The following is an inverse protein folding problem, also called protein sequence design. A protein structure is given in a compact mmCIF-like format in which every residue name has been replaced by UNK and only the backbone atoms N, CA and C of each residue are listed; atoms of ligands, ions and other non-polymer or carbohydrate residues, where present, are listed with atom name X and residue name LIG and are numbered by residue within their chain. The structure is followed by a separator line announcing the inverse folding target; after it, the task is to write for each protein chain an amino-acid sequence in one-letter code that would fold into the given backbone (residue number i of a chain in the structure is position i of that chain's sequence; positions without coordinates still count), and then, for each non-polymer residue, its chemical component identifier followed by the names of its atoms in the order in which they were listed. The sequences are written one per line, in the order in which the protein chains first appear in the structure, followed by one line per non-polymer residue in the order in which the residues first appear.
data_IF_661662705559
#
_entry.id   IF_661662705559
#
_cell.length_a   1.000
_cell.length_b   1.000
_cell.length_c   1.000
_cell.angle_alpha   90.00
_cell.angle_beta   90.00
_cell.angle_gamma   90.00
#
_symmetry.space_group_name_H-M   'P 1'
#
loop_
_entity.id
_entity.type
_entity.pdbx_description
1 polymer ?
#
# COMPACT_ATOMS: atom_id res chain seq x y z
N UNK A 1 -20.30 -24.05 11.00
CA UNK A 1 -19.48 -24.98 10.94
C UNK A 1 -18.90 -26.03 10.36
N UNK A 2 -18.73 -26.40 9.79
CA UNK A 2 -18.28 -27.77 8.72
C UNK A 2 -17.49 -27.34 7.63
N UNK A 3 -16.11 -27.69 7.88
CA UNK A 3 -15.24 -27.23 6.47
C UNK A 3 -14.21 -28.65 6.88
N UNK A 4 -15.02 -29.89 5.87
CA UNK A 4 -14.58 -31.09 5.91
C UNK A 4 -13.84 -31.03 4.46
N UNK A 5 -12.59 -31.11 4.61
CA UNK A 5 -11.71 -30.84 2.91
C UNK A 5 -10.58 -31.29 3.64
N UNK A 6 -9.97 -32.05 3.55
CA UNK A 6 -8.41 -32.38 3.20
C UNK A 6 -7.86 -31.31 2.22
N UNK A 7 -7.04 -30.40 2.44
CA UNK A 7 -6.85 -29.73 1.24
C UNK A 7 -5.32 -29.45 1.18
N UNK A 8 -4.75 -30.62 0.47
CA UNK A 8 -3.16 -30.40 0.54
C UNK A 8 -2.67 -28.96 -0.48
N UNK A 9 -3.73 -28.30 -1.03
CA UNK A 9 -3.83 -27.14 -2.05
C UNK A 9 -3.21 -25.80 -1.55
N UNK A 10 -2.72 -25.03 -1.22
CA UNK A 10 -2.76 -23.47 -1.16
C UNK A 10 -3.31 -22.50 -1.34
N UNK A 11 -4.07 -22.99 -2.68
CA UNK A 11 -4.95 -22.09 -3.42
C UNK A 11 -6.41 -22.35 -3.22
N UNK A 12 -7.42 -21.43 -2.73
CA UNK A 12 -8.67 -21.58 -1.97
C UNK A 12 -9.39 -21.44 -3.27
N UNK A 13 -10.33 -21.72 -3.77
CA UNK A 13 -11.38 -22.16 -5.10
C UNK A 13 -12.49 -21.03 -4.60
N UNK A 14 -12.91 -21.33 -3.61
CA UNK A 14 -14.35 -20.35 -3.41
C UNK A 14 -13.91 -20.14 -1.46
N UNK A 15 -14.45 -18.59 -1.68
CA UNK A 15 -14.73 -18.04 0.04
C UNK A 15 -15.87 -17.52 0.55
N UNK A 16 -16.88 -18.11 1.38
CA UNK A 16 -18.14 -17.78 1.88
C UNK A 16 -17.63 -16.62 2.94
N UNK A 17 -18.51 -15.18 3.15
CA UNK A 17 -18.60 -14.30 3.57
C UNK A 17 -19.50 -13.66 3.93
N UNK A 18 -19.51 -13.16 4.94
CA UNK A 18 -21.35 -12.58 5.38
C UNK A 18 -21.78 -11.37 3.83
N UNK A 19 -20.65 -10.83 2.88
CA UNK A 19 -20.67 -9.91 1.90
C UNK A 19 -21.47 -10.68 0.62
N UNK A 20 -21.22 -12.28 0.52
CA UNK A 20 -21.02 -12.67 -0.57
C UNK A 20 -20.68 -13.95 -0.61
N UNK A 21 -20.19 -14.66 -1.98
CA UNK A 21 -19.20 -15.68 -2.08
C UNK A 21 -18.11 -15.31 -3.45
N UNK A 22 -16.75 -15.19 -3.03
CA UNK A 22 -16.42 -15.15 -3.65
C UNK A 22 -15.48 -16.76 -4.35
N UNK A 23 -15.33 -16.55 -5.52
CA UNK A 23 -14.42 -17.48 -6.59
C UNK A 23 -13.16 -17.36 -7.11
N UNK A 24 -12.61 -18.22 -7.38
CA UNK A 24 -10.84 -17.98 -7.64
C UNK A 24 -10.84 -18.86 -8.52
N UNK A 25 -9.93 -18.96 -10.13
CA UNK A 25 -9.52 -19.55 -10.48
C UNK A 25 -7.80 -19.42 -10.58
N UNK A 26 -6.96 -19.92 -11.36
CA UNK A 26 -5.51 -19.86 -10.53
C UNK A 26 -5.19 -20.97 -12.33
N UNK A 27 -3.83 -20.44 -12.87
CA UNK A 27 -2.97 -20.85 -13.34
C UNK A 27 -2.46 -22.23 -12.77
N UNK A 28 -1.41 -22.88 -13.75
CA UNK A 28 -0.33 -24.04 -13.09
C UNK A 28 0.50 -23.68 -12.13
N UNK A 29 0.87 -22.15 -12.63
CA UNK A 29 1.88 -21.88 -11.31
C UNK A 29 1.44 -21.17 -10.37
N UNK A 30 -0.08 -21.39 -9.88
CA UNK A 30 -0.67 -20.69 -9.00
C UNK A 30 -1.35 -19.15 -8.96
N UNK A 31 -0.84 -18.75 -10.30
CA UNK A 31 -1.07 -17.22 -10.27
C UNK A 31 -2.70 -17.12 -10.35
N UNK A 32 -3.18 -16.29 -10.14
CA UNK A 32 -5.11 -15.83 -9.81
C UNK A 32 -5.33 -15.59 -11.20
N UNK A 33 -6.25 -16.22 -11.84
CA UNK A 33 -6.59 -15.61 -13.09
C UNK A 33 -7.79 -14.83 -13.05
N UNK A 34 -8.60 -15.16 -12.33
CA UNK A 34 -9.93 -14.30 -11.79
C UNK A 34 -10.19 -14.50 -10.36
N UNK A 35 -11.29 -13.27 -9.94
CA UNK A 35 -11.52 -13.14 -8.42
C UNK A 35 -12.95 -13.03 -9.27
N UNK A 36 -14.35 -13.65 -8.67
CA UNK A 36 -15.76 -13.60 -9.03
C UNK A 36 -16.58 -13.49 -7.62
N UNK A 37 -16.85 -12.18 -7.46
CA UNK A 37 -17.21 -12.28 -6.34
C UNK A 37 -19.32 -12.44 -5.87
N UNK A 38 -19.81 -12.73 -7.04
CA UNK A 38 -21.35 -13.17 -7.35
C UNK A 38 -21.13 -11.87 -8.41
N UNK A 39 -21.14 -10.68 -8.59
CA UNK A 39 -21.72 -9.94 -9.27
C UNK A 39 -20.53 -9.40 -10.37
N UNK A 40 -19.52 -9.24 -9.75
CA UNK A 40 -18.47 -8.48 -11.18
C UNK A 40 -17.08 -9.93 -11.20
N UNK A 41 -16.64 -9.56 -11.74
CA UNK A 41 -14.97 -10.21 -12.51
C UNK A 41 -13.76 -9.20 -12.51
N UNK A 42 -13.01 -9.94 -11.85
CA UNK A 42 -11.66 -9.55 -11.96
C UNK A 42 -11.10 -10.48 -12.83
N UNK A 43 -10.18 -10.30 -14.03
CA UNK A 43 -9.67 -11.20 -14.73
C UNK A 43 -7.84 -10.81 -14.70
N UNK A 44 -6.94 -11.32 -14.60
CA UNK A 44 -5.52 -11.07 -14.66
C UNK A 44 -4.86 -12.10 -15.80
N UNK A 45 -3.92 -11.24 -16.23
CA UNK A 45 -3.07 -12.16 -17.22
C UNK A 45 -1.39 -11.82 -17.26
N UNK A 46 -0.86 -13.09 -17.10
CA UNK A 46 1.23 -12.93 -16.56
C UNK A 46 1.34 -13.09 -18.24
N UNK A 47 2.35 -12.50 -18.09
CA UNK A 47 4.07 -13.11 -18.50
C UNK A 47 4.65 -14.59 -18.21
N UNK A 48 5.40 -14.78 -19.28
CA UNK A 48 6.10 -15.88 -19.17
C UNK A 48 6.99 -15.67 -17.61
N UNK A 49 7.23 -14.87 -16.90
CA UNK A 49 8.29 -14.59 -15.68
C UNK A 49 6.61 -14.14 -14.51
N UNK A 50 5.73 -14.79 -14.68
CA UNK A 50 4.68 -14.35 -13.78
C UNK A 50 4.51 -12.87 -13.52
N UNK A 51 4.88 -11.94 -14.18
CA UNK A 51 4.74 -10.26 -14.39
C UNK A 51 3.21 -10.39 -14.33
N UNK A 52 2.34 -9.46 -13.55
CA UNK A 52 0.76 -9.32 -14.44
C UNK A 52 1.28 -8.13 -15.52
N UNK A 53 0.55 -8.63 -16.55
CA UNK A 53 0.74 -7.77 -17.82
C UNK A 53 -0.64 -7.26 -18.49
N UNK A 54 -1.99 -7.67 -17.47
CA UNK A 54 -3.36 -7.32 -17.95
C UNK A 54 -4.09 -7.22 -16.44
N UNK A 55 -4.72 -6.30 -15.89
CA UNK A 55 -5.70 -6.49 -15.25
C UNK A 55 -7.33 -6.24 -16.08
N UNK A 56 -8.26 -6.82 -15.89
CA UNK A 56 -9.34 -6.68 -16.29
C UNK A 56 -10.43 -6.54 -14.87
N UNK A 57 -10.81 -5.01 -15.13
CA UNK A 57 -11.70 -4.86 -13.41
C UNK A 57 -13.25 -4.66 -14.08
N UNK A 58 -14.45 -5.43 -13.61
CA UNK A 58 -15.69 -5.42 -14.59
C UNK A 58 -16.57 -4.47 -13.56
N UNK A 59 -15.92 -4.34 -12.32
CA UNK A 59 -16.49 -3.18 -11.32
C UNK A 59 -16.30 -1.89 -11.73
N UNK A 60 -14.99 -1.44 -11.76
CA UNK A 60 -14.41 -0.70 -12.12
C UNK A 60 -14.43 0.02 -13.80
N UNK A 61 -15.22 -0.79 -14.18
CA UNK A 61 -15.07 -0.52 -15.29
C UNK A 61 -14.40 0.02 -16.29
N UNK A 62 -12.81 -1.07 -16.27
CA UNK A 62 -11.33 -0.77 -17.09
C UNK A 62 -10.48 -1.82 -17.42
N UNK A 63 -9.55 -1.86 -17.77
CA UNK A 63 -8.79 -2.45 -18.38
C UNK A 63 -7.60 -2.04 -18.27
N UNK A 64 -6.69 -2.46 -17.06
CA UNK A 64 -4.95 -2.02 -17.04
C UNK A 64 -4.13 -3.34 -17.48
N UNK A 65 -2.97 -2.51 -18.28
CA UNK A 65 -1.65 -3.16 -18.91
C UNK A 65 -0.40 -2.59 -18.31
N UNK A 66 0.03 -3.64 -18.14
CA UNK A 66 1.74 -3.29 -17.26
C UNK A 66 2.80 -3.20 -18.56
N UNK A 67 3.69 -2.80 -18.00
CA UNK A 67 5.08 -2.96 -19.06
C UNK A 67 6.09 -2.92 -17.79
N UNK A 68 6.88 -4.11 -18.29
CA UNK A 68 8.11 -4.18 -17.64
C UNK A 68 9.62 -4.86 -17.78
N UNK A 69 10.73 -3.92 -17.44
CA UNK A 69 11.91 -4.34 -18.06
C UNK A 69 13.12 -4.86 -17.18
N UNK A 70 13.13 -5.98 -17.01
CA UNK A 70 13.87 -6.73 -15.79
C UNK A 70 13.69 -6.65 -14.90
N UNK A 71 12.37 -7.10 -15.05
CA UNK A 71 12.12 -6.90 -13.82
C UNK A 71 11.09 -5.56 -13.01
N UNK A 72 11.84 -4.59 -13.53
CA UNK A 72 11.38 -2.97 -12.82
C UNK A 72 9.93 -2.75 -13.42
N UNK A 73 8.71 -2.34 -13.10
CA UNK A 73 7.53 -1.96 -14.16
C UNK A 73 8.38 -0.46 -14.42
N UNK A 74 7.72 -0.55 -15.83
CA UNK A 74 8.32 0.46 -16.49
C UNK A 74 6.56 1.78 -16.99
N UNK A 75 5.27 0.96 -16.75
CA UNK A 75 4.34 1.71 -17.18
C UNK A 75 3.24 1.30 -17.21
N UNK A 76 2.38 2.26 -16.52
CA UNK A 76 0.45 1.83 -16.19
C UNK A 76 -0.17 2.27 -17.15
N UNK A 77 -0.81 1.35 -17.93
CA UNK A 77 -2.09 2.30 -18.82
C UNK A 77 -3.24 1.76 -18.28
N UNK A 78 -4.52 2.80 -18.80
CA UNK A 78 -5.56 2.12 -18.21
C UNK A 78 -6.53 2.67 -19.36
N UNK A 79 -7.60 1.86 -19.91
CA UNK A 79 -8.06 1.67 -21.08
C UNK A 79 -9.85 1.77 -20.07
N UNK A 80 -10.71 1.60 -21.43
CA UNK A 80 -12.02 1.08 -21.08
C UNK A 80 -12.21 -0.28 -20.99
N UNK A 81 -13.05 -1.35 -19.72
CA UNK A 81 -13.06 -2.22 -19.52
C UNK A 81 -13.18 -3.46 -21.23
N UNK A 82 -12.45 -4.02 -21.40
CA UNK A 82 -12.60 -4.80 -22.52
C UNK A 82 -11.89 -6.29 -21.80
N UNK A 83 -12.41 -7.20 -22.45
CA UNK A 83 -11.54 -9.12 -22.62
C UNK A 83 -10.81 -8.83 -23.89
N UNK A 84 -11.02 -8.30 -24.75
CA UNK A 84 -10.04 -8.08 -26.52
C UNK A 84 -9.31 -7.26 -26.31
N UNK A 85 -8.91 -6.76 -27.55
CA UNK A 85 -8.11 -5.64 -27.59
C UNK A 85 -7.84 -4.32 -27.13
N UNK A 86 -7.44 -3.47 -26.60
CA UNK A 86 -7.49 -2.24 -25.66
C UNK A 86 -7.53 -0.94 -26.80
N UNK A 87 -8.55 -0.35 -26.59
CA UNK A 87 -8.19 0.57 -27.33
C UNK A 87 -8.18 2.06 -27.10
N UNK A 88 -8.60 3.19 -27.04
CA UNK A 88 -7.74 4.63 -26.80
C UNK A 88 -7.48 4.16 -25.09
N UNK A 89 -6.16 5.22 -24.71
CA UNK A 89 -5.94 5.22 -23.62
C UNK A 89 -6.60 6.12 -22.73
N UNK A 90 -6.71 6.20 -21.57
CA UNK A 90 -7.63 6.78 -20.40
C UNK A 90 -6.66 7.70 -19.67
N UNK A 91 -5.83 6.73 -19.33
CA UNK A 91 -4.21 7.31 -18.51
C UNK A 91 -2.84 6.48 -18.42
N UNK A 92 -1.84 6.84 -18.54
CA UNK A 92 -0.55 6.08 -18.12
C UNK A 92 -0.03 7.03 -17.14
N UNK A 93 0.73 6.21 -16.02
CA UNK A 93 1.77 6.27 -15.01
C UNK A 93 2.94 5.61 -15.86
N UNK A 94 4.29 6.63 -15.86
CA UNK A 94 5.33 5.88 -16.43
C UNK A 94 6.49 6.13 -15.32
N UNK A 95 7.63 5.22 -15.38
CA UNK A 95 8.00 4.84 -14.64
C UNK A 95 9.69 4.78 -15.00
N UNK A 96 11.04 5.83 -14.64
CA UNK A 96 11.47 5.33 -14.89
C UNK A 96 13.34 4.76 -14.15
N UNK A 97 13.63 4.43 -14.84
CA UNK A 97 15.30 3.82 -14.03
C UNK A 97 16.71 3.98 -14.90
N UNK A 98 17.12 5.08 -14.38
CA UNK A 98 18.07 5.87 -15.09
C UNK A 98 19.83 5.45 -14.79
N UNK A 99 19.55 5.06 -13.12
CA UNK A 99 20.55 4.58 -12.21
C UNK A 99 21.63 3.23 -12.79
N UNK A 100 22.83 3.71 -12.96
CA UNK A 100 23.36 2.62 -13.68
C UNK A 100 24.27 1.69 -12.61
N UNK A 101 23.85 1.81 -11.83
CA UNK A 101 24.59 1.44 -10.27
C UNK A 101 23.81 0.50 -9.79
N UNK A 102 22.47 1.14 -9.60
CA UNK A 102 21.30 0.42 -9.05
C UNK A 102 19.67 0.58 -9.86
N UNK A 103 19.92 -0.75 -10.84
CA UNK A 103 19.43 -0.72 -12.36
C UNK A 103 17.64 -0.83 -11.86
N UNK A 104 17.63 -0.93 -10.37
CA UNK A 104 16.17 -0.64 -10.03
C UNK A 104 15.74 0.33 -8.86
N UNK A 105 16.55 1.43 -8.71
CA UNK A 105 16.24 2.53 -8.54
C UNK A 105 15.43 3.42 -9.03
N UNK A 106 14.29 3.78 -8.77
CA UNK A 106 13.21 4.76 -9.48
C UNK A 106 13.44 5.97 -9.50
N UNK A 107 14.11 6.91 -10.69
CA UNK A 107 14.84 8.26 -10.61
C UNK A 107 13.60 8.76 -11.65
N UNK A 108 12.76 8.31 -11.69
CA UNK A 108 11.25 9.02 -12.14
C UNK A 108 9.99 8.33 -12.03
N UNK A 109 8.73 9.14 -11.94
CA UNK A 109 7.39 8.65 -11.46
C UNK A 109 6.53 10.13 -12.71
N UNK A 110 6.04 9.83 -12.88
CA UNK A 110 5.13 9.96 -14.01
C UNK A 110 5.66 11.24 -14.55
N UNK A 111 6.96 11.48 -14.64
CA UNK A 111 7.66 12.21 -15.24
C UNK A 111 8.31 13.65 -14.37
N UNK A 112 7.85 13.12 -13.17
CA UNK A 112 8.60 13.72 -11.69
C UNK A 112 9.63 13.08 -11.31
N UNK A 113 10.97 13.69 -11.25
CA UNK A 113 12.48 12.98 -10.80
C UNK A 113 12.30 12.44 -9.35
N UNK A 114 13.17 11.33 -8.80
CA UNK A 114 13.35 11.17 -7.50
C UNK A 114 14.77 11.21 -7.17
N UNK A 115 15.46 11.60 -6.55
CA UNK A 115 17.09 11.71 -6.14
C UNK A 115 17.08 11.18 -4.92
N UNK A 116 18.22 10.40 -5.03
CA UNK A 116 18.72 10.09 -4.02
C UNK A 116 19.94 10.28 -3.24
N UNK A 117 20.38 10.19 -1.63
CA UNK A 117 21.84 9.88 -1.08
C UNK A 117 22.65 8.53 -1.62
N UNK A 118 23.62 8.32 -0.78
CA UNK A 118 24.53 7.80 -1.15
C UNK A 118 23.98 6.11 -0.51
N UNK A 119 22.89 5.88 0.18
CA UNK A 119 22.90 4.49 0.87
C UNK A 119 21.07 4.46 0.56
N UNK A 120 20.37 5.50 -0.60
CA UNK A 120 19.21 5.16 -1.09
C UNK A 120 18.08 5.90 -0.63
N UNK A 121 17.92 6.70 0.34
CA UNK A 121 17.23 7.54 0.86
C UNK A 121 16.93 8.43 -0.04
N UNK A 122 15.29 9.02 -1.18
CA UNK A 122 15.19 9.30 -1.52
C UNK A 122 15.24 11.16 -0.75
N UNK A 123 16.02 11.95 -1.57
CA UNK A 123 16.07 13.40 -0.96
C UNK A 123 15.63 13.86 -1.46
N UNK A 124 15.15 14.30 -2.98
CA UNK A 124 13.42 14.87 -3.69
C UNK A 124 12.50 13.79 -4.11
N UNK A 125 11.52 14.22 -4.56
CA UNK A 125 10.61 13.76 -5.45
C UNK A 125 9.38 15.00 -6.39
N UNK A 126 10.07 14.94 -7.48
CA UNK A 126 9.08 16.35 -7.85
C UNK A 126 9.76 17.37 -6.81
N UNK A 127 8.88 18.51 -6.29
CA UNK A 127 8.92 19.60 -5.87
C UNK A 127 9.00 19.08 -4.43
N UNK A 128 8.82 18.38 -3.58
CA UNK A 128 9.38 17.72 -2.48
C UNK A 128 10.86 17.41 -2.54
N UNK A 129 10.65 17.89 -0.75
CA UNK A 129 12.36 17.43 -0.30
C UNK A 129 12.41 16.65 0.69
N UNK A 130 13.00 16.03 0.91
CA UNK A 130 13.32 14.61 2.31
C UNK A 130 14.51 14.93 2.95
N UNK A 131 13.98 15.07 4.16
CA UNK A 131 16.17 15.01 5.14
C UNK A 131 15.87 14.30 6.26
N UNK A 132 16.67 12.93 6.09
CA UNK A 132 16.74 12.19 6.69
C UNK A 132 18.36 12.15 7.88
N UNK A 133 18.02 11.30 8.83
CA UNK A 133 19.33 10.91 9.88
C UNK A 133 19.23 9.59 9.64
N UNK A 134 20.71 8.99 9.12
CA UNK A 134 20.36 7.58 8.95
C UNK A 134 19.51 6.85 7.91
N UNK A 135 18.81 6.42 8.37
CA UNK A 135 17.35 5.39 7.93
C UNK A 135 15.74 6.29 8.27
N UNK A 136 16.07 7.05 9.64
CA UNK A 136 14.62 7.96 9.97
C UNK A 136 14.32 9.21 9.16
N UNK A 137 13.46 9.69 8.18
CA UNK A 137 13.02 10.70 8.16
C UNK A 137 12.82 11.60 8.82
N UNK A 138 13.44 12.95 8.96
CA UNK A 138 13.13 13.91 10.12
C UNK A 138 12.18 14.69 9.41
N UNK A 139 12.74 15.10 8.12
CA UNK A 139 11.74 16.25 7.58
C UNK A 139 11.00 15.77 5.91
N UNK A 140 9.81 16.05 5.99
CA UNK A 140 9.11 16.49 4.66
C UNK A 140 8.56 18.01 4.14
N UNK A 141 9.35 18.41 2.96
CA UNK A 141 8.88 19.75 2.59
C UNK A 141 8.25 19.29 1.39
N UNK A 142 6.82 20.02 1.74
CA UNK A 142 5.78 20.25 -0.03
C UNK A 142 4.99 21.15 0.01
N UNK A 143 5.76 22.37 -0.76
CA UNK A 143 5.57 23.42 -1.42
C UNK A 143 5.46 24.43 0.11
N UNK A 144 4.38 24.84 0.80
CA UNK A 144 4.08 25.29 2.24
C UNK A 144 4.28 24.30 3.29
N UNK A 145 3.86 23.07 3.10
CA UNK A 145 3.80 22.13 3.45
C UNK A 145 4.78 21.63 4.50
N UNK A 146 5.05 21.40 5.47
CA UNK A 146 6.34 21.00 6.68
C UNK A 146 5.61 19.90 7.64
N UNK A 147 6.75 18.96 7.46
CA UNK A 147 6.43 17.35 8.38
C UNK A 147 7.46 17.42 8.89
N UNK A 148 7.95 17.40 10.67
CA UNK A 148 8.86 16.92 10.59
C UNK A 148 8.43 15.76 11.65
N UNK A 149 9.41 15.11 11.99
CA UNK A 149 9.63 13.64 12.95
C UNK A 149 10.40 13.36 13.91
N UNK A 150 10.50 13.27 14.72
CA UNK A 150 11.29 12.71 16.23
C UNK A 150 11.15 11.44 16.32
N UNK A 151 12.04 10.67 16.85
CA UNK A 151 11.99 9.54 16.92
C UNK A 151 12.77 9.10 18.75
N UNK A 152 12.72 7.98 19.31
CA UNK A 152 13.40 7.30 20.53
C UNK A 152 14.62 6.76 19.57
N UNK A 153 15.85 6.13 20.70
CA UNK A 153 17.00 5.59 20.82
C UNK A 153 16.53 4.07 19.85
N UNK A 154 15.21 3.61 20.14
CA UNK A 154 14.45 2.33 19.31
C UNK A 154 14.08 2.07 18.16
N UNK A 155 14.09 3.64 17.49
CA UNK A 155 14.10 3.61 16.48
C UNK A 155 12.12 4.09 16.17
N UNK A 156 11.34 3.96 17.33
CA UNK A 156 9.93 4.07 17.33
C UNK A 156 9.77 6.24 17.03
N UNK A 157 8.63 6.23 16.27
CA UNK A 157 8.40 7.78 16.09
C UNK A 157 7.97 8.21 17.39
N UNK A 158 8.25 9.25 17.89
CA UNK A 158 7.78 10.15 19.25
C UNK A 158 7.10 11.63 18.93
N UNK A 159 7.18 11.68 17.91
CA UNK A 159 6.15 13.01 17.14
C UNK A 159 6.14 13.31 15.52
N UNK A 160 5.48 13.81 15.87
CA UNK A 160 5.22 14.36 14.19
C UNK A 160 4.49 15.71 14.29
N UNK A 161 5.22 17.06 13.83
CA UNK A 161 4.75 18.21 13.38
C UNK A 161 4.23 18.34 12.15
N UNK A 162 3.02 18.83 12.03
CA UNK A 162 2.18 19.35 10.59
C UNK A 162 2.11 20.96 10.50
N UNK A 163 2.75 21.32 9.71
CA UNK A 163 2.48 22.94 9.86
C UNK A 163 2.28 23.52 11.73
N UNK A 164 3.65 23.43 11.96
CA UNK A 164 4.01 23.62 13.56
C UNK A 164 2.43 23.30 14.51
N UNK A 165 1.36 22.31 14.37
CA UNK A 165 0.61 21.51 15.03
C UNK A 165 1.68 20.00 14.91
N UNK A 166 2.00 19.98 16.59
CA UNK A 166 2.72 18.43 16.71
C UNK A 166 1.81 17.65 17.45
N UNK A 167 1.84 16.44 17.13
CA UNK A 167 1.06 15.36 17.52
C UNK A 167 2.22 14.39 18.19
N UNK A 168 1.99 14.24 19.85
CA UNK A 168 3.34 13.21 20.18
C UNK A 168 2.44 11.71 20.55
N UNK A 169 3.35 11.19 20.57
CA UNK A 169 3.24 9.73 20.53
C UNK A 169 4.27 8.89 21.90
N UNK A 170 3.05 8.03 22.26
CA UNK A 170 3.04 7.39 23.86
C UNK A 170 3.70 5.84 23.49
N UNK A 171 4.49 5.54 23.99
CA UNK A 171 4.45 3.95 24.13
C UNK A 171 4.92 3.15 25.45
N UNK A 172 4.03 2.35 25.53
CA UNK A 172 4.27 1.33 26.67
C UNK A 172 4.84 -0.04 25.92
N UNK A 173 6.55 -0.11 26.19
CA UNK A 173 7.22 -1.17 25.61
C UNK A 173 7.68 -0.75 24.14
N UNK A 174 6.97 -1.74 23.34
CA UNK A 174 7.00 -1.49 21.90
C UNK A 174 5.59 -1.35 21.19
N UNK A 175 4.40 -0.94 22.80
CA UNK A 175 3.31 -0.74 21.77
C UNK A 175 2.58 0.78 21.89
N UNK A 176 2.31 1.16 20.80
CA UNK A 176 1.73 2.36 20.55
C UNK A 176 0.78 2.70 21.26
N UNK A 177 0.45 3.43 22.88
CA UNK A 177 -0.24 3.51 23.72
C UNK A 177 -1.24 4.50 23.37
N UNK A 178 -0.75 5.26 22.48
CA UNK A 178 -2.06 6.38 22.94
C UNK A 178 -1.12 7.62 21.77
N UNK A 179 -1.80 8.99 21.64
CA UNK A 179 -0.88 9.74 21.06
C UNK A 179 -1.80 11.24 21.40
N UNK A 180 -1.41 12.55 21.25
CA UNK A 180 -1.75 13.56 21.63
C UNK A 180 -1.80 14.58 20.72
N UNK A 181 -2.52 15.33 20.33
CA UNK A 181 -2.56 16.57 19.59
C UNK A 181 -3.03 17.70 20.35
N UNK A 182 -2.62 19.03 20.75
CA UNK A 182 -2.78 20.04 21.53
C UNK A 182 -3.91 19.77 23.07
N UNK A 183 -4.84 19.79 22.71
CA UNK A 183 -5.17 18.86 24.52
C UNK A 183 -6.54 17.99 23.84
N UNK A 184 -6.27 17.96 22.45
CA UNK A 184 -6.51 16.40 22.17
C UNK A 184 -5.85 14.91 22.21
N UNK A 185 -6.44 13.77 22.63
CA UNK A 185 -6.06 12.52 23.05
C UNK A 185 -6.88 11.39 22.44
N UNK A 186 -6.10 10.39 22.09
CA UNK A 186 -6.17 9.16 21.51
C UNK A 186 -5.52 8.25 22.40
N UNK A 187 -6.16 7.15 23.12
CA UNK A 187 -5.56 5.79 23.66
C UNK A 187 -6.34 5.07 23.35
N UNK A 188 -5.29 4.25 23.01
CA UNK A 188 -5.43 2.99 22.09
C UNK A 188 -5.74 2.02 23.78
N UNK A 189 -6.68 0.83 22.86
CA UNK A 189 -7.23 -0.29 23.28
C UNK A 189 -6.80 -1.73 23.18
N UNK A 190 -5.61 -2.73 24.17
CA UNK A 190 -5.33 -3.81 23.08
C UNK A 190 -5.80 -5.05 24.08
N UNK A 191 -6.03 -5.96 23.88
CA UNK A 191 -6.10 -7.26 24.01
C UNK A 191 -5.22 -8.05 24.58
N UNK A 192 -5.32 -9.06 25.58
CA UNK A 192 -4.14 -9.82 25.81
C UNK A 192 -3.27 -10.11 24.81
N UNK A 193 -3.47 -10.38 23.73
CA UNK A 193 -2.87 -10.64 22.38
C UNK A 193 -2.35 -9.57 21.69
N UNK A 194 -2.23 -8.39 22.28
CA UNK A 194 -1.72 -7.16 21.50
C UNK A 194 -2.27 -6.35 20.51
N UNK A 195 -3.53 -7.20 20.26
CA UNK A 195 -4.89 -6.74 19.00
C UNK A 195 -5.48 -5.69 19.63
N UNK A 196 -5.48 -4.55 18.81
CA UNK A 196 -6.06 -3.65 19.45
C UNK A 196 -7.71 -3.51 18.67
N UNK A 197 -8.42 -3.30 19.72
CA UNK A 197 -9.87 -3.68 19.90
C UNK A 197 -10.66 -2.40 20.14
N UNK A 198 -10.07 -1.14 20.17
CA UNK A 198 -10.46 0.05 20.35
C UNK A 198 -9.80 0.89 20.79
N UNK A 199 -10.28 2.26 21.04
CA UNK A 199 -9.58 4.05 21.55
C UNK A 199 -10.71 4.75 22.62
N UNK A 200 -9.68 5.35 23.22
CA UNK A 200 -10.52 6.58 23.99
C UNK A 200 -10.12 7.60 23.43
N UNK A 201 -10.94 8.59 22.54
CA UNK A 201 -10.63 9.85 22.23
C UNK A 201 -11.68 10.85 23.38
N UNK A 202 -10.30 11.87 23.53
CA UNK A 202 -10.80 12.85 24.71
C UNK A 202 -11.87 12.36 25.75
N UNK A 203 -11.47 11.11 26.62
CA UNK A 203 -12.69 9.96 27.20
C UNK A 203 -13.90 9.74 27.09
N UNK A 204 -14.01 9.62 25.35
CA UNK A 204 -15.43 8.85 24.93
C UNK A 204 -14.44 7.25 24.25
N UNK A 205 -15.08 5.94 24.55
CA UNK A 205 -14.78 5.17 24.52
C UNK A 205 -15.29 4.92 22.57
N UNK A 206 -14.56 4.19 22.14
CA UNK A 206 -14.74 3.45 20.64
C UNK A 206 -14.06 2.52 20.55
N UNK A 207 -15.22 1.56 19.54
CA UNK A 207 -14.63 -0.41 19.36
C UNK A 207 -14.34 -0.71 17.64
N UNK A 208 -13.82 -1.32 17.78
CA UNK A 208 -13.16 -1.39 15.97
C UNK A 208 -14.24 -2.81 15.89
N UNK A 209 -15.25 -2.31 14.93
CA UNK A 209 -15.92 -3.48 14.26
C UNK A 209 -15.06 -4.62 13.33
N UNK A 210 -14.61 -5.14 14.13
CA UNK A 210 -13.95 -6.40 13.42
C UNK A 210 -15.34 -7.61 12.52
N UNK A 211 -15.28 -7.18 11.38
CA UNK A 211 -16.06 -8.44 10.24
C UNK A 211 -15.13 -9.96 10.45
N UNK A 212 -15.54 -10.46 11.00
CA UNK A 212 -15.05 -11.92 10.77
C UNK A 212 -14.99 -12.82 9.43
#
# INVERSE_FOLDING_TARGET
MIIVGNRTSTTVKSLETANGTYTYTYDAAGNILSINDGTYTVSYVYDGLNQLVRENDQRADTTTVYTYTNGNITGKKVYKYTLGDVGEEIKSTNYGYSNSEWRDLLTSFNGQAVTYDEIGNPLTFGSKSFEWCGRQLERITDGDNTYVYAYNTDGDRVSKTVNGVKTEYFYNGSILAGQKTGDETLIFMYDNNGDAFGFIYNGEEYYYIKIL
#
